data_IF_549352530355
#
_entry.id   IF_549352530355
#
_cell.length_a   1.000
_cell.length_b   1.000
_cell.length_c   1.000
_cell.angle_alpha   90.00
_cell.angle_beta   90.00
_cell.angle_gamma   90.00
#
_symmetry.space_group_name_H-M   'P 1'
#
loop_
_entity.id
_entity.type
_entity.pdbx_description
1 polymer ?
#
# COMPACT_ATOMS: atom_id res chain seq x y z
N UNK A 1 0.25 2.63 19.14
CA UNK A 1 2.10 2.24 18.67
C UNK A 1 1.70 2.37 17.20
N UNK A 2 1.78 4.18 16.78
CA UNK A 2 1.60 4.12 15.19
C UNK A 2 3.28 2.90 14.41
N UNK A 3 2.62 3.01 13.43
CA UNK A 3 4.18 2.59 12.47
C UNK A 3 4.68 3.80 12.52
N UNK A 4 6.03 3.33 12.69
CA UNK A 4 7.04 4.31 12.64
C UNK A 4 7.33 5.24 11.37
N UNK A 5 6.74 4.90 10.44
CA UNK A 5 6.51 5.38 8.78
C UNK A 5 5.33 5.70 8.31
N UNK A 6 5.02 6.37 7.53
CA UNK A 6 3.97 6.40 6.14
C UNK A 6 4.44 6.61 4.62
N UNK A 7 3.33 6.16 4.16
CA UNK A 7 3.18 6.26 2.80
C UNK A 7 3.27 7.73 2.30
N UNK A 8 4.71 8.15 1.78
CA UNK A 8 4.38 9.36 0.76
C UNK A 8 4.80 9.69 -0.03
N UNK A 9 4.28 10.65 -1.65
CA UNK A 9 4.40 10.32 -3.25
C UNK A 9 4.04 12.18 -3.21
N UNK A 10 4.95 12.51 -3.64
CA UNK A 10 5.31 14.01 -3.95
C UNK A 10 3.91 14.45 -4.97
N UNK A 11 3.26 15.26 -4.48
CA UNK A 11 1.85 15.85 -5.64
C UNK A 11 1.16 14.65 -5.19
N UNK A 12 0.51 13.36 -4.48
CA UNK A 12 -0.19 12.79 -4.12
C UNK A 12 -1.12 13.07 -2.93
N UNK A 13 -2.25 13.29 -3.05
CA UNK A 13 -2.78 13.57 -1.73
C UNK A 13 -3.95 12.01 -0.87
N UNK A 14 -4.50 12.61 0.24
CA UNK A 14 -5.21 11.22 0.62
C UNK A 14 -6.38 10.93 -0.54
N UNK A 15 -6.96 11.18 -1.29
CA UNK A 15 -7.38 10.84 -1.80
C UNK A 15 -6.73 9.31 -3.30
N UNK A 16 -6.17 10.11 -3.88
CA UNK A 16 -4.73 9.50 -4.65
C UNK A 16 -4.32 7.94 -3.59
N UNK A 17 -3.68 8.47 -2.64
CA UNK A 17 -3.84 6.90 -1.76
C UNK A 17 -4.50 6.00 -1.29
N UNK A 18 -5.79 6.81 -1.02
CA UNK A 18 -6.55 5.86 -1.39
C UNK A 18 -7.31 5.13 -2.30
N UNK A 19 -7.32 5.51 -3.58
CA UNK A 19 -7.37 4.80 -5.01
C UNK A 19 -6.41 4.35 -5.04
N UNK A 20 -5.18 4.31 -4.92
CA UNK A 20 -3.64 3.38 -5.50
C UNK A 20 -3.96 2.40 -4.29
N UNK A 21 -4.66 2.88 -3.08
CA UNK A 21 -4.45 1.47 -2.00
C UNK A 21 -5.13 0.43 -2.17
N UNK A 22 -6.16 0.99 -2.64
CA UNK A 22 -7.99 0.61 -3.24
C UNK A 22 -7.35 -0.43 -4.25
N UNK A 23 -6.91 -0.20 -5.35
CA UNK A 23 -6.43 -1.11 -6.71
C UNK A 23 -5.17 -2.01 -6.18
N UNK A 24 -4.06 -1.80 -5.28
CA UNK A 24 -3.03 -2.65 -5.12
C UNK A 24 -3.77 -3.73 -3.86
N UNK A 25 -4.24 -3.40 -3.39
CA UNK A 25 -5.72 -4.22 -2.02
C UNK A 25 -6.64 -5.24 -3.43
N UNK A 26 -7.34 -4.69 -4.43
CA UNK A 26 -7.91 -5.77 -5.29
C UNK A 26 -7.15 -6.37 -5.96
N UNK A 27 -6.10 -5.96 -6.50
CA UNK A 27 -4.88 -6.87 -7.03
C UNK A 27 -3.97 -7.71 -6.36
N UNK A 28 -3.72 -7.63 -5.05
CA UNK A 28 -2.85 -8.14 -4.37
C UNK A 28 -3.73 -9.63 -3.35
N UNK A 29 -5.04 -8.80 -3.16
CA UNK A 29 -5.23 -9.75 -2.43
C UNK A 29 -6.98 -10.23 -3.09
N UNK A 30 -6.72 -10.33 -4.03
CA UNK A 30 -8.55 -10.66 -4.69
C UNK A 30 -7.76 -12.43 -5.38
N UNK A 31 -9.02 -13.14 -4.76
CA UNK A 31 -8.29 -14.55 -4.37
C UNK A 31 -7.74 -15.23 -3.28
N UNK A 32 -7.16 -14.06 -2.11
CA UNK A 32 -6.81 -14.61 -0.96
C UNK A 32 -8.25 -14.16 0.05
N UNK A 33 -8.66 -15.67 0.52
CA UNK A 33 -9.79 -15.67 1.23
C UNK A 33 -10.37 -14.78 2.62
N UNK A 34 -10.16 -13.30 2.39
CA UNK A 34 -9.74 -12.16 3.25
C UNK A 34 -8.11 -12.67 3.95
N UNK A 35 -7.47 -13.90 3.80
CA UNK A 35 -6.00 -13.49 4.44
C UNK A 35 -5.02 -13.03 3.90
N UNK A 36 -4.88 -12.13 5.00
CA UNK A 36 -3.51 -10.93 4.46
C UNK A 36 -2.67 -11.93 5.35
N UNK A 37 -1.68 -12.57 4.68
CA UNK A 37 -0.40 -12.98 4.63
C UNK A 37 0.55 -11.96 4.70
N UNK A 38 2.11 -12.41 5.37
CA UNK A 38 3.40 -11.74 5.17
C UNK A 38 3.65 -11.79 3.63
N UNK A 39 3.40 -12.43 2.85
CA UNK A 39 3.58 -12.76 1.42
C UNK A 39 2.90 -11.17 0.72
N UNK A 40 1.57 -11.98 1.30
CA UNK A 40 0.53 -10.34 0.71
C UNK A 40 0.99 -9.04 0.93
N UNK A 41 1.31 -8.94 2.06
CA UNK A 41 2.11 -7.49 2.24
C UNK A 41 3.22 -6.97 1.57
N UNK A 42 3.90 -7.77 1.70
CA UNK A 42 5.26 -7.46 1.03
C UNK A 42 4.48 -7.63 -0.95
N UNK A 43 3.72 -8.08 -1.44
CA UNK A 43 3.01 -7.64 -2.42
C UNK A 43 2.36 -6.43 -2.74
N UNK A 44 1.85 -6.28 -1.63
CA UNK A 44 1.15 -4.82 -1.37
C UNK A 44 2.30 -3.06 -1.13
N UNK A 45 3.11 -3.94 -0.76
CA UNK A 45 4.17 -2.49 -0.54
C UNK A 45 4.94 -2.83 -1.99
N UNK A 46 5.17 -3.97 -2.39
CA UNK A 46 5.88 -3.29 -4.25
C UNK A 46 4.87 -2.80 -4.96
N UNK A 47 3.79 -3.13 -5.11
CA UNK A 47 2.39 -2.31 -5.54
C UNK A 47 2.55 -0.70 -5.30
N UNK A 48 2.42 -0.48 -4.27
CA UNK A 48 2.36 0.52 -3.88
C UNK A 48 3.80 1.74 -4.24
N UNK A 49 5.00 0.98 -4.05
CA UNK A 49 6.30 1.59 -4.48
C UNK A 49 6.15 2.01 -5.83
N UNK A 50 5.87 1.09 -7.08
CA UNK A 50 5.79 0.74 -8.24
C UNK A 50 4.65 1.65 -8.83
N UNK A 51 3.65 2.56 -8.05
CA UNK A 51 2.67 3.60 -7.99
C UNK A 51 3.41 4.48 -7.79
N UNK A 52 4.49 4.87 -7.49
CA UNK A 52 5.55 5.93 -6.86
C UNK A 52 5.70 6.48 -5.41
N UNK A 53 4.74 5.40 -4.27
CA UNK A 53 4.61 5.66 -2.70
C UNK A 53 5.77 5.14 -2.32
N UNK A 54 6.58 6.24 -1.21
CA UNK A 54 7.54 5.62 -0.82
C UNK A 54 7.69 5.40 0.99
N UNK A 55 8.11 4.84 1.32
CA UNK A 55 7.92 4.74 3.11
C UNK A 55 8.90 5.68 3.50
N UNK A 56 8.26 6.93 3.83
CA UNK A 56 8.85 7.84 5.11
C UNK A 56 8.52 7.57 6.24
N UNK A 57 9.95 7.37 7.15
CA UNK A 57 9.85 7.01 8.45
C UNK A 57 8.88 8.79 9.29
N UNK A 58 7.82 8.50 10.31
CA UNK A 58 7.06 9.70 11.19
C UNK A 58 8.25 10.96 11.48
#
# INVERSE_FOLDING_TARGET
MFPSWHWEKKGAGEAEYAFDEAQCKAKVYSGTDGMVTNTSVRRMHGCMEAKGWVKTPN
#
